data_IF_271949800873
#
_entry.id   IF_271949800873
#
_cell.length_a   1.000
_cell.length_b   1.000
_cell.length_c   1.000
_cell.angle_alpha   90.00
_cell.angle_beta   90.00
_cell.angle_gamma   90.00
#
_symmetry.space_group_name_H-M   'P 1'
#
loop_
_entity.id
_entity.type
_entity.pdbx_description
1 polymer ?
#
# COMPACT_ATOMS: atom_id res chain seq x y z
N UNK A 1 2.89 -12.84 12.53
CA UNK A 1 2.15 -13.14 13.12
C UNK A 1 2.11 -12.53 15.27
N UNK A 2 2.44 -12.57 15.70
CA UNK A 2 3.25 -12.07 17.09
C UNK A 2 2.69 -10.38 16.86
N UNK A 3 3.43 -9.52 15.97
CA UNK A 3 2.68 -8.50 15.77
C UNK A 3 1.86 -8.03 15.04
N UNK A 4 0.88 -8.92 14.45
CA UNK A 4 -0.34 -8.69 13.94
C UNK A 4 -1.30 -8.57 15.36
N UNK A 5 -1.06 -9.99 16.24
CA UNK A 5 -2.20 -10.24 17.52
C UNK A 5 -1.46 -9.25 18.76
N UNK A 6 -0.47 -8.11 18.61
CA UNK A 6 -0.30 -7.21 19.64
C UNK A 6 -1.17 -6.49 18.85
N UNK A 7 -0.73 -6.04 18.02
CA UNK A 7 -1.34 -4.92 17.34
C UNK A 7 -3.16 -4.91 17.30
N UNK A 8 -3.80 -6.04 17.35
CA UNK A 8 -4.97 -6.21 17.22
C UNK A 8 -5.53 -6.13 18.71
N UNK A 9 -4.81 -6.69 19.79
CA UNK A 9 -5.17 -6.87 20.86
C UNK A 9 -5.37 -5.10 21.23
N UNK A 10 -3.91 -4.45 21.56
CA UNK A 10 -3.71 -3.05 21.51
C UNK A 10 -5.33 -2.47 20.83
N UNK A 11 -5.25 -2.72 19.42
CA UNK A 11 -6.75 -1.88 18.85
C UNK A 11 -8.14 -2.09 19.30
N UNK A 12 -8.28 -2.89 20.19
CA UNK A 12 -9.10 -3.44 20.94
C UNK A 12 -9.49 -2.84 22.52
N UNK A 13 -8.17 -3.04 23.04
CA UNK A 13 -7.89 -2.06 24.18
C UNK A 13 -8.07 -0.41 24.12
N UNK A 14 -7.75 0.03 23.40
CA UNK A 14 -7.77 1.18 22.96
C UNK A 14 -9.13 2.45 22.67
N UNK A 15 -10.23 0.83 22.05
CA UNK A 15 -11.70 1.39 21.11
C UNK A 15 -12.65 1.28 22.68
N UNK A 16 -12.00 -0.45 23.37
CA UNK A 16 -12.97 -0.45 24.95
C UNK A 16 -12.49 0.50 25.53
N UNK A 17 -11.61 1.95 25.83
CA UNK A 17 -11.52 3.01 26.85
C UNK A 17 -12.23 3.72 26.03
N UNK A 18 -11.87 4.40 24.78
CA UNK A 18 -12.24 5.25 24.03
C UNK A 18 -14.27 5.43 24.15
N UNK A 19 -15.23 3.87 24.03
CA UNK A 19 -16.25 3.66 23.74
C UNK A 19 -16.97 4.10 25.22
N UNK A 20 -15.99 3.51 25.99
CA UNK A 20 -16.66 3.43 27.49
C UNK A 20 -16.02 4.85 27.93
N UNK A 21 -15.27 5.65 27.97
CA UNK A 21 -15.34 6.96 27.85
C UNK A 21 -16.64 7.57 27.29
N UNK A 22 -16.75 7.60 25.95
CA UNK A 22 -18.00 8.42 25.19
C UNK A 22 -19.18 7.64 25.64
N UNK A 23 -19.51 6.90 26.54
CA UNK A 23 -20.44 6.41 27.12
C UNK A 23 -21.01 5.38 26.56
N UNK A 24 -20.55 4.84 25.19
CA UNK A 24 -20.95 3.65 24.35
C UNK A 24 -21.37 2.64 25.09
N UNK A 25 -21.99 2.62 25.87
CA UNK A 25 -22.58 1.15 26.64
C UNK A 25 -23.79 0.40 25.86
N UNK A 26 -23.72 -0.95 25.28
CA UNK A 26 -24.85 -1.57 24.58
C UNK A 26 -25.77 -2.23 25.66
N UNK A 27 -26.77 -2.02 26.11
CA UNK A 27 -27.24 -3.00 26.94
C UNK A 27 -27.48 -4.30 26.14
N UNK A 28 -26.89 -5.49 26.69
CA UNK A 28 -27.39 -6.50 26.80
C UNK A 28 -26.19 -7.47 25.89
N UNK A 29 -25.31 -6.92 25.27
CA UNK A 29 -24.00 -7.23 24.53
C UNK A 29 -22.87 -7.08 25.17
N UNK A 30 -21.63 -8.00 25.49
CA UNK A 30 -20.41 -7.76 25.98
C UNK A 30 -19.72 -6.90 25.23
N UNK A 31 -19.11 -5.33 25.05
CA UNK A 31 -18.41 -4.64 24.57
C UNK A 31 -17.66 -5.11 24.08
N UNK A 32 -16.52 -6.55 24.68
CA UNK A 32 -15.12 -6.68 24.38
C UNK A 32 -15.23 -8.02 23.54
N UNK A 33 -16.03 -9.17 23.40
CA UNK A 33 -16.12 -10.01 22.48
C UNK A 33 -16.85 -9.36 21.04
N UNK A 34 -17.33 -8.02 21.20
CA UNK A 34 -18.01 -7.15 19.85
C UNK A 34 -16.77 -6.57 19.03
N UNK A 35 -15.92 -6.07 19.69
CA UNK A 35 -14.91 -5.33 19.56
C UNK A 35 -13.77 -6.38 19.08
N UNK A 36 -13.56 -7.25 19.87
CA UNK A 36 -12.75 -8.66 19.28
C UNK A 36 -12.84 -9.19 18.11
N UNK A 37 -14.41 -9.32 18.00
CA UNK A 37 -14.58 -10.05 16.35
C UNK A 37 -14.79 -9.31 15.54
N UNK A 38 -14.58 -7.63 15.99
CA UNK A 38 -14.76 -6.65 14.44
C UNK A 38 -13.16 -6.27 13.95
N UNK A 39 -12.12 -6.51 15.55
CA UNK A 39 -10.84 -6.12 15.15
C UNK A 39 -10.10 -7.55 14.47
N UNK A 40 -11.39 -8.51 14.65
CA UNK A 40 -10.22 -9.58 13.85
C UNK A 40 -10.87 -9.54 12.26
N UNK A 41 -12.08 -8.90 12.21
CA UNK A 41 -12.51 -9.35 10.66
C UNK A 41 -11.80 -7.98 10.26
N UNK A 42 -11.60 -6.92 11.02
CA UNK A 42 -10.92 -5.69 10.31
C UNK A 42 -9.26 -5.98 9.78
N UNK A 43 -8.69 -6.70 10.35
CA UNK A 43 -7.26 -7.02 10.35
C UNK A 43 -7.39 -8.44 9.87
N UNK A 44 -8.31 -9.30 9.54
CA UNK A 44 -8.14 -10.84 9.40
C UNK A 44 -8.37 -10.61 7.76
N UNK A 45 -8.72 -9.70 7.19
CA UNK A 45 -8.83 -9.76 5.95
C UNK A 45 -7.61 -8.63 5.21
N UNK A 46 -7.25 -8.30 5.52
CA UNK A 46 -5.13 -7.64 5.24
C UNK A 46 -4.70 -8.46 5.53
N UNK A 47 -4.81 -9.11 6.63
CA UNK A 47 -3.39 -10.53 6.96
C UNK A 47 -3.66 -11.50 5.83
N UNK A 48 -4.88 -11.91 5.45
CA UNK A 48 -5.01 -13.02 4.36
C UNK A 48 -4.91 -13.01 2.85
N UNK A 49 -5.30 -11.60 2.73
CA UNK A 49 -4.69 -10.87 1.35
C UNK A 49 -2.82 -10.17 1.50
N UNK A 50 -2.46 -10.14 2.50
CA UNK A 50 -0.87 -10.21 2.94
C UNK A 50 0.06 -11.63 2.56
N UNK A 51 -0.81 -12.51 2.96
CA UNK A 51 -0.20 -13.86 2.85
C UNK A 51 -0.44 -14.27 1.11
N UNK A 52 -1.30 -14.16 0.64
CA UNK A 52 -2.16 -14.47 -0.56
C UNK A 52 -1.45 -13.50 -2.07
N UNK A 53 -0.46 -12.10 -1.14
CA UNK A 53 -0.28 -11.27 -1.84
C UNK A 53 0.95 -11.20 -3.24
N UNK A 54 1.93 -12.70 -2.78
CA UNK A 54 2.78 -13.41 -3.82
C UNK A 54 1.52 -13.95 -5.00
N UNK A 55 0.86 -14.77 -4.47
CA UNK A 55 0.22 -15.05 -5.55
C UNK A 55 -0.63 -14.71 -6.28
N UNK A 56 -1.31 -13.52 -5.65
CA UNK A 56 -2.41 -13.02 -6.41
C UNK A 56 -1.71 -11.93 -7.36
N UNK A 57 -0.14 -11.44 -6.84
CA UNK A 57 0.33 -10.43 -8.20
C UNK A 57 1.04 -10.96 -8.93
N UNK A 58 1.23 -12.54 -9.26
CA UNK A 58 1.61 -12.91 -10.45
C UNK A 58 0.46 -13.31 -11.06
N UNK A 59 -0.27 -13.81 -10.94
CA UNK A 59 -1.67 -14.22 -11.63
C UNK A 59 -2.14 -12.84 -12.24
N UNK A 60 -2.13 -11.63 -11.07
CA UNK A 60 -3.29 -10.67 -11.91
C UNK A 60 -1.88 -9.80 -13.21
N UNK A 61 -0.85 -9.91 -13.09
CA UNK A 61 0.27 -9.67 -14.36
C UNK A 61 0.73 -10.50 -15.19
N UNK A 62 0.05 -11.90 -14.88
CA UNK A 62 0.64 -12.82 -15.78
C UNK A 62 2.11 -13.22 -15.72
N UNK A 63 2.38 -12.71 -13.96
CA UNK A 63 3.93 -12.69 -14.57
C UNK A 63 4.76 -14.21 -14.38
N UNK A 64 6.10 -14.08 -14.90
CA UNK A 64 6.14 -15.68 -15.03
C UNK A 64 8.23 -15.86 -14.39
N UNK A 65 7.80 -16.36 -13.64
CA UNK A 65 9.20 -16.35 -12.81
C UNK A 65 10.58 -17.23 -12.83
N UNK A 66 11.45 -16.53 -12.92
CA UNK A 66 12.83 -16.67 -13.64
C UNK A 66 13.28 -18.24 -12.93
N UNK A 67 13.03 -19.21 -13.00
CA UNK A 67 14.11 -20.32 -12.25
C UNK A 67 15.17 -20.94 -12.90
N UNK A 68 15.31 -20.65 -14.66
CA UNK A 68 16.69 -20.96 -15.35
C UNK A 68 16.76 -20.10 -16.00
N UNK A 69 18.03 -18.78 -15.59
CA UNK A 69 17.54 -17.82 -16.70
C UNK A 69 18.43 -18.09 -17.99
N UNK A 70 17.92 -17.65 -19.15
CA UNK A 70 18.54 -18.40 -20.40
C UNK A 70 19.05 -17.03 -21.05
N UNK A 71 18.05 -15.86 -21.15
CA UNK A 71 18.98 -14.56 -21.79
C UNK A 71 19.76 -14.13 -20.90
N UNK A 72 20.89 -12.96 -21.83
CA UNK A 72 21.66 -11.90 -21.18
C UNK A 72 21.03 -11.31 -19.88
N UNK A 73 19.91 -10.80 -20.52
CA UNK A 73 19.17 -9.54 -19.35
C UNK A 73 18.41 -10.49 -18.29
N UNK A 74 17.97 -11.85 -18.56
CA UNK A 74 17.23 -12.59 -17.38
C UNK A 74 18.43 -12.66 -16.50
N UNK A 75 19.61 -13.57 -16.77
CA UNK A 75 21.18 -13.91 -16.08
C UNK A 75 21.59 -12.38 -15.36
N UNK A 76 21.59 -11.29 -15.53
CA UNK A 76 21.84 -9.50 -15.16
C UNK A 76 20.91 -9.78 -14.03
N UNK A 77 19.53 -9.51 -14.38
CA UNK A 77 18.07 -9.54 -13.58
C UNK A 77 18.80 -10.23 -12.09
N UNK A 78 18.81 -11.39 -12.44
CA UNK A 78 18.48 -11.77 -11.55
C UNK A 78 19.88 -12.35 -10.47
N UNK A 79 20.93 -11.62 -10.93
CA UNK A 79 22.04 -11.50 -10.31
C UNK A 79 22.31 -9.70 -9.73
N UNK A 80 21.61 -9.36 -10.26
CA UNK A 80 21.32 -8.04 -9.65
C UNK A 80 20.23 -7.90 -8.53
N UNK A 81 19.76 -8.60 -8.44
CA UNK A 81 18.60 -8.82 -7.28
C UNK A 81 19.27 -9.26 -6.12
N UNK A 82 20.07 -10.69 -6.65
CA UNK A 82 20.59 -11.17 -5.51
C UNK A 82 21.71 -10.62 -4.79
N UNK A 83 22.58 -9.69 -5.59
CA UNK A 83 23.72 -8.75 -5.16
C UNK A 83 22.93 -7.45 -4.07
N UNK A 84 22.05 -7.15 -4.92
CA UNK A 84 21.04 -6.17 -3.81
C UNK A 84 20.46 -6.90 -2.24
N UNK A 85 19.51 -7.99 -2.73
CA UNK A 85 19.69 -8.83 -1.29
C UNK A 85 20.31 -9.11 -0.59
N UNK A 86 21.52 -9.52 -0.66
CA UNK A 86 22.73 -10.06 0.38
C UNK A 86 23.27 -8.20 0.76
N UNK A 87 22.91 -7.51 0.12
CA UNK A 87 23.52 -5.96 0.66
C UNK A 87 22.28 -5.48 1.77
N UNK A 88 21.27 -5.92 1.59
CA UNK A 88 20.25 -5.39 1.95
C UNK A 88 20.34 -6.50 3.32
N UNK A 89 20.71 -7.73 3.31
CA UNK A 89 20.47 -8.20 4.49
C UNK A 89 18.75 -9.25 4.77
N UNK A 90 18.91 -9.53 3.40
CA UNK A 90 17.19 -10.44 2.99
C UNK A 90 17.31 -11.75 2.56
N UNK A 91 16.98 -12.19 2.52
CA UNK A 91 16.77 -13.47 1.96
C UNK A 91 16.51 -13.44 0.64
N UNK A 92 16.64 -14.52 -0.71
CA UNK A 92 17.09 -13.91 -2.15
C UNK A 92 15.67 -13.77 -2.55
N UNK A 93 14.97 -12.63 -2.65
CA UNK A 93 13.56 -13.23 -3.70
C UNK A 93 13.52 -13.75 -4.55
N UNK A 94 12.31 -14.26 -5.12
CA UNK A 94 12.10 -14.85 -6.47
C UNK A 94 11.76 -13.55 -7.81
N UNK A 95 12.40 -14.10 -8.33
CA UNK A 95 12.28 -12.64 -9.63
C UNK A 95 11.30 -13.39 -10.96
N UNK A 96 10.57 -12.56 -11.11
CA UNK A 96 9.80 -12.71 -12.41
C UNK A 96 9.83 -11.60 -13.20
N UNK A 97 9.20 -11.88 -14.48
CA UNK A 97 9.36 -10.54 -15.83
C UNK A 97 7.27 -10.67 -15.85
N UNK A 98 6.57 -9.63 -16.55
CA UNK A 98 5.30 -9.73 -16.54
C UNK A 98 5.61 -8.88 -18.03
N UNK A 99 4.25 -9.30 -18.97
CA UNK A 99 4.38 -8.46 -20.70
C UNK A 99 3.62 -7.45 -20.01
N UNK A 100 4.11 -6.29 -20.01
CA UNK A 100 3.52 -5.00 -20.59
C UNK A 100 4.24 -3.74 -20.56
N UNK A 101 3.90 -2.88 -21.44
CA UNK A 101 4.64 -1.93 -22.51
C UNK A 101 5.21 -0.73 -21.13
N UNK A 102 4.39 -0.14 -20.21
CA UNK A 102 5.04 0.93 -19.21
C UNK A 102 5.88 0.18 -18.28
N UNK A 103 6.85 1.22 -18.33
CA UNK A 103 8.04 0.54 -17.30
C UNK A 103 6.98 0.44 -15.90
N UNK A 104 7.33 -0.31 -15.25
CA UNK A 104 6.83 -1.06 -14.08
C UNK A 104 7.96 -1.85 -13.54
N UNK A 105 8.17 -1.58 -12.01
CA UNK A 105 8.27 -3.08 -11.08
C UNK A 105 7.81 -3.20 -10.33
N UNK A 106 7.66 -4.35 -9.08
CA UNK A 106 6.91 -4.03 -8.11
C UNK A 106 7.70 -5.25 -7.21
N UNK A 107 7.49 -5.08 -6.10
CA UNK A 107 8.30 -6.25 -5.30
C UNK A 107 6.60 -6.26 -3.83
N UNK A 108 6.76 -8.04 -3.80
CA UNK A 108 5.54 -8.13 -2.69
C UNK A 108 6.13 -9.43 -1.79
N UNK A 109 5.16 -10.16 -1.06
CA UNK A 109 5.11 -10.96 -0.13
C UNK A 109 5.23 -10.38 1.70
N UNK A 110 5.01 -11.26 1.86
CA UNK A 110 4.69 -11.65 3.44
C UNK A 110 6.02 -11.49 4.38
N UNK A 111 7.16 -12.08 4.13
CA UNK A 111 8.23 -12.16 4.90
C UNK A 111 9.35 -11.77 3.71
N UNK A 112 10.13 -10.68 4.50
CA UNK A 112 11.41 -10.65 3.88
C UNK A 112 12.53 -11.33 3.41
N UNK A 113 12.37 -12.49 4.05
CA UNK A 113 13.13 -13.88 3.61
C UNK A 113 12.71 -14.74 2.44
N UNK A 114 11.09 -14.24 1.99
CA UNK A 114 10.14 -14.81 1.29
C UNK A 114 9.44 -13.49 0.15
N UNK A 115 10.34 -13.00 -0.67
CA UNK A 115 9.20 -11.63 -1.31
C UNK A 115 9.59 -12.56 -2.92
N UNK A 116 8.68 -11.41 -3.65
CA UNK A 116 8.65 -11.43 -5.03
C UNK A 116 9.56 -10.27 -5.55
N UNK A 117 10.05 -9.97 -6.78
CA UNK A 117 10.32 -8.91 -7.14
C UNK A 117 10.33 -8.91 -9.05
N UNK A 118 9.74 -8.65 -9.49
CA UNK A 118 8.41 -8.57 -10.71
C UNK A 118 8.82 -7.05 -11.63
N UNK A 119 9.55 -7.44 -12.89
CA UNK A 119 9.70 -6.38 -13.66
C UNK A 119 9.05 -6.18 -15.10
N UNK A 120 8.70 -5.66 -15.54
CA UNK A 120 7.54 -5.02 -16.66
C UNK A 120 8.90 -5.32 -18.22
N UNK A 121 8.50 -6.00 -19.30
CA UNK A 121 8.99 -6.06 -20.24
C UNK A 121 9.61 -4.46 -20.73
N UNK A 122 8.35 -3.47 -20.31
CA UNK A 122 8.50 -2.07 -20.53
C UNK A 122 9.77 -1.67 -20.08
N UNK A 123 9.73 -1.95 -18.77
CA UNK A 123 11.00 -1.44 -17.94
C UNK A 123 12.41 -1.39 -18.39
N UNK A 124 12.65 -2.83 -18.95
CA UNK A 124 13.72 -3.53 -19.59
C UNK A 124 13.94 -3.09 -20.78
N UNK A 125 13.34 -2.57 -21.65
CA UNK A 125 13.14 -1.98 -22.81
C UNK A 125 13.47 -0.43 -23.04
N UNK A 126 12.97 -0.27 -21.97
CA UNK A 126 12.91 1.86 -21.43
C UNK A 126 13.76 2.25 -20.92
N UNK A 127 14.26 1.39 -20.10
CA UNK A 127 15.28 2.07 -18.95
C UNK A 127 16.74 1.32 -19.18
N UNK A 128 17.88 2.17 -19.38
CA UNK A 128 19.26 1.69 -19.21
C UNK A 128 19.56 0.22 -17.72
N UNK A 129 20.59 -0.09 -18.28
CA UNK A 129 21.21 -0.68 -17.17
C UNK A 129 21.21 -0.78 -15.89
N UNK A 130 21.72 0.85 -15.69
CA UNK A 130 21.54 1.83 -14.04
C UNK A 130 20.45 2.21 -13.73
N UNK A 131 19.53 2.67 -14.31
CA UNK A 131 18.26 3.09 -14.07
C UNK A 131 17.62 1.77 -13.73
N UNK A 132 17.11 0.59 -14.43
CA UNK A 132 16.83 -0.62 -13.94
C UNK A 132 17.27 -0.74 -12.54
N UNK A 133 18.59 -0.75 -12.44
CA UNK A 133 19.34 -1.40 -11.57
C UNK A 133 18.82 -0.63 -10.07
N UNK A 134 18.59 0.94 -9.96
CA UNK A 134 18.12 1.67 -9.05
C UNK A 134 16.52 1.26 -8.93
N UNK A 135 15.88 0.79 -10.05
CA UNK A 135 14.62 0.79 -9.63
C UNK A 135 14.27 -0.48 -8.78
N UNK A 136 15.34 -1.72 -9.16
CA UNK A 136 14.97 -3.13 -8.68
C UNK A 136 15.56 -2.20 -7.23
N UNK A 137 16.63 -1.91 -6.90
CA UNK A 137 17.38 -1.27 -5.76
C UNK A 137 16.12 -0.51 -4.65
N UNK A 138 15.38 0.03 -5.16
CA UNK A 138 14.15 0.58 -4.69
C UNK A 138 12.87 -0.59 -3.53
N UNK A 139 12.74 -1.33 -4.82
CA UNK A 139 11.82 -2.32 -4.51
C UNK A 139 12.36 -3.45 -3.86
N UNK A 140 13.74 -3.72 -3.63
CA UNK A 140 14.44 -4.59 -2.47
C UNK A 140 14.30 -3.43 -0.93
N UNK A 141 14.89 -2.46 -1.06
CA UNK A 141 14.29 -1.78 0.19
C UNK A 141 12.86 -1.55 0.66
N UNK A 142 12.22 -1.48 -0.05
CA UNK A 142 10.67 -2.03 0.62
C UNK A 142 10.52 -3.27 1.32
N UNK A 143 11.10 -4.32 0.85
CA UNK A 143 11.19 -5.62 1.06
C UNK A 143 11.92 -5.48 2.42
N UNK A 144 13.39 -5.09 2.43
CA UNK A 144 13.89 -4.85 3.58
C UNK A 144 13.54 -4.39 5.05
N UNK A 145 12.80 -3.26 4.37
CA UNK A 145 12.30 -2.04 5.30
C UNK A 145 10.82 -3.16 6.00
N UNK A 146 10.31 -3.76 5.87
CA UNK A 146 9.40 -4.93 5.66
C UNK A 146 7.83 -4.03 5.48
N UNK A 147 8.08 -3.29 4.37
CA UNK A 147 6.97 -2.25 4.19
C UNK A 147 5.72 -2.61 3.80
N UNK A 148 5.19 -3.77 2.91
CA UNK A 148 4.45 -4.58 3.02
C UNK A 148 3.48 -5.18 4.22
N UNK A 149 4.24 -5.73 5.10
CA UNK A 149 3.82 -5.65 6.83
C UNK A 149 3.16 -4.80 7.35
N UNK A 150 3.89 -3.67 7.44
CA UNK A 150 3.60 -2.58 7.77
C UNK A 150 2.24 -1.59 7.61
N UNK A 151 2.10 -1.94 6.19
CA UNK A 151 1.20 -1.00 5.76
C UNK A 151 -0.63 -2.07 5.71
N UNK A 152 0.19 -3.77 5.48
CA UNK A 152 -1.14 -4.47 5.81
C UNK A 152 -1.74 -4.36 7.76
N UNK A 153 -0.63 -3.79 8.38
CA UNK A 153 -1.30 -3.14 9.58
C UNK A 153 -2.01 -2.23 9.82
N UNK A 154 -1.63 -1.00 9.46
CA UNK A 154 -2.15 -0.04 9.42
C UNK A 154 -3.50 -0.06 8.46
N UNK A 155 -3.31 -0.81 7.21
CA UNK A 155 -5.18 -0.77 6.47
C UNK A 155 -5.72 -1.81 7.72
N UNK A 156 -5.04 -2.93 8.52
CA UNK A 156 -6.13 -3.68 9.15
C UNK A 156 -6.38 -2.73 10.51
N UNK A 157 -5.72 -2.15 10.52
CA UNK A 157 -6.36 -0.92 11.92
C UNK A 157 -7.24 -0.02 11.24
N UNK A 158 -7.13 0.79 10.63
CA UNK A 158 -8.06 1.25 10.04
C UNK A 158 -9.36 0.72 9.98
N UNK A 159 -9.13 -0.08 9.16
CA UNK A 159 -10.13 -0.97 8.87
C UNK A 159 -10.88 -1.14 9.92
N UNK A 160 -10.64 -1.72 10.93
CA UNK A 160 -11.02 -1.86 12.31
C UNK A 160 -11.89 -0.54 13.08
N UNK A 161 -11.19 0.69 12.92
CA UNK A 161 -12.01 1.88 12.89
C UNK A 161 -13.23 1.79 12.05
N UNK A 162 -12.89 2.04 11.05
CA UNK A 162 -13.96 2.27 10.64
C UNK A 162 -14.87 1.65 10.65
N UNK A 163 -15.06 0.07 10.94
CA UNK A 163 -15.79 -1.02 11.00
C UNK A 163 -16.83 -0.24 12.32
N UNK A 164 -15.77 0.09 13.42
CA UNK A 164 -16.23 0.05 15.08
C UNK A 164 -17.58 1.69 14.93
N UNK A 165 -16.56 2.56 13.96
CA UNK A 165 -17.18 4.10 13.84
C UNK A 165 -18.65 4.23 13.15
N UNK A 166 -18.76 3.15 12.15
CA UNK A 166 -19.49 3.08 11.21
C UNK A 166 -20.65 2.64 11.63
N UNK A 167 -20.46 1.31 12.70
CA UNK A 167 -21.75 1.07 13.38
C UNK A 167 -22.14 1.78 14.89
N UNK A 168 -20.99 2.67 15.40
CA UNK A 168 -21.45 3.37 16.23
C UNK A 168 -22.68 4.72 15.55
N UNK A 169 -22.47 5.09 14.61
CA UNK A 169 -23.05 6.35 13.83
C UNK A 169 -24.16 5.45 13.46
N UNK A 170 -24.20 4.53 12.95
CA UNK A 170 -25.49 3.31 12.97
C UNK A 170 -26.38 3.13 13.75
N UNK A 171 -26.15 3.01 14.70
CA UNK A 171 -26.85 3.00 16.10
C UNK A 171 -26.90 4.04 16.87
N UNK A 172 -26.55 5.18 16.39
CA UNK A 172 -27.11 6.66 17.14
C UNK A 172 -28.02 6.98 15.40
N UNK A 173 -28.09 6.71 14.74
CA UNK A 173 -29.31 7.21 13.78
C UNK A 173 -30.44 6.48 13.47
N UNK A 174 -30.31 5.10 14.47
CA UNK A 174 -30.93 4.26 14.60
C UNK A 174 -32.19 4.18 15.76
N UNK A 175 -31.91 4.81 16.80
CA UNK A 175 -32.21 5.01 18.55
C UNK A 175 -34.00 5.49 18.30
N UNK A 176 -34.30 5.93 17.41
CA UNK A 176 -35.47 6.19 17.08
C UNK A 176 -37.08 5.19 16.62
N UNK A 177 -35.84 3.90 15.83
CA UNK A 177 -36.51 3.00 15.51
C UNK A 177 -36.77 1.35 16.38
N UNK A 178 -36.40 1.54 17.61
CA UNK A 178 -36.56 0.46 18.51
C UNK A 178 -37.97 -0.49 18.02
N UNK A 179 -37.43 -1.38 17.24
CA UNK A 179 -39.07 -2.56 17.35
C UNK A 179 -38.40 -3.91 18.59
N UNK A 180 -39.34 -3.99 18.61
CA UNK A 180 -40.00 -4.84 19.95
C UNK A 180 -38.89 -6.14 19.91
N UNK A 181 -38.19 -6.50 18.76
CA UNK A 181 -37.86 -7.68 18.78
C UNK A 181 -36.39 -7.78 18.91
N UNK A 182 -35.41 -7.05 19.08
CA UNK A 182 -34.24 -6.60 19.59
C UNK A 182 -33.23 -6.41 18.28
N UNK A 183 -33.91 -6.51 16.90
CA UNK A 183 -32.96 -6.65 15.78
C UNK A 183 -32.46 -5.15 15.52
N UNK A 184 -31.70 -4.80 14.52
CA UNK A 184 -31.41 -3.34 13.64
C UNK A 184 -32.90 -3.12 12.70
N UNK A 185 -33.14 -1.89 12.55
CA UNK A 185 -33.70 -1.39 11.59
C UNK A 185 -33.04 -1.70 10.33
N UNK A 186 -33.50 -1.43 9.09
CA UNK A 186 -33.02 -0.93 7.79
C UNK A 186 -32.56 0.64 7.42
N UNK A 187 -32.90 1.55 8.35
CA UNK A 187 -32.66 2.43 8.49
C UNK A 187 -30.90 2.69 9.59
N UNK A 188 -30.78 0.83 10.46
CA UNK A 188 -28.81 1.17 10.97
C UNK A 188 -28.19 0.50 9.88
N UNK A 189 -28.55 -0.53 8.79
CA UNK A 189 -27.84 -0.94 7.41
C UNK A 189 -27.66 0.23 6.95
N UNK A 190 -28.59 0.75 6.12
CA UNK A 190 -28.05 1.84 5.36
C UNK A 190 -27.53 3.22 5.92
N UNK A 191 -27.67 3.26 7.03
CA UNK A 191 -26.57 4.31 8.19
C UNK A 191 -25.34 3.34 7.89
N UNK A 192 -25.25 2.49 8.38
CA UNK A 192 -23.73 1.48 8.82
C UNK A 192 -23.24 2.27 7.20
N UNK A 193 -23.94 1.34 6.38
CA UNK A 193 -23.48 1.28 4.58
C UNK A 193 -22.70 3.23 4.64
N UNK A 194 -23.29 4.03 4.27
CA UNK A 194 -23.15 5.32 4.28
C UNK A 194 -22.07 5.70 4.99
N UNK A 195 -21.59 5.51 6.21
CA UNK A 195 -20.51 6.05 7.48
C UNK A 195 -19.29 5.02 6.93
N UNK A 196 -19.73 3.69 6.81
CA UNK A 196 -18.63 2.77 6.00
C UNK A 196 -17.81 3.55 4.90
N UNK A 197 -18.51 3.89 3.56
CA UNK A 197 -18.06 4.47 2.59
C UNK A 197 -17.97 5.81 3.00
N UNK A 198 -18.14 7.16 3.76
CA UNK A 198 -17.49 8.04 4.29
C UNK A 198 -16.53 8.08 4.92
N UNK A 199 -16.23 7.06 5.80
CA UNK A 199 -15.41 6.81 7.39
C UNK A 199 -13.91 6.26 5.73
N UNK A 200 -14.27 5.15 4.83
CA UNK A 200 -13.28 4.57 4.48
C UNK A 200 -12.89 5.40 3.61
N UNK A 201 -12.97 6.30 2.88
CA UNK A 201 -12.69 7.79 2.30
C UNK A 201 -11.80 8.16 3.25
N UNK A 202 -11.64 8.67 3.86
CA UNK A 202 -11.51 9.41 5.19
C UNK A 202 -9.79 8.46 6.00
N UNK A 203 -10.15 7.01 5.35
CA UNK A 203 -8.92 6.51 6.16
C UNK A 203 -8.17 5.98 4.62
N UNK A 204 -8.69 6.09 3.44
CA UNK A 204 -7.77 6.21 2.51
C UNK A 204 -6.55 7.32 2.26
N UNK A 205 -7.18 8.00 2.77
CA UNK A 205 -6.35 9.52 2.87
C UNK A 205 -4.97 8.92 4.46
N UNK A 206 -5.29 8.37 5.26
CA UNK A 206 -4.54 8.16 5.82
C UNK A 206 -3.57 7.32 5.75
N UNK A 207 -3.91 6.17 4.52
CA UNK A 207 -3.16 4.97 4.39
C UNK A 207 -1.81 5.39 3.25
N UNK A 208 -2.94 6.68 2.29
CA UNK A 208 -1.84 6.91 1.24
C UNK A 208 -0.99 7.99 1.91
N UNK A 209 -1.39 8.48 2.77
CA UNK A 209 0.05 9.71 3.63
C UNK A 209 1.23 8.51 4.04
N UNK A 210 0.50 7.39 4.70
CA UNK A 210 1.93 6.67 5.01
C UNK A 210 2.61 5.72 4.02
N UNK A 211 1.95 5.28 2.55
CA UNK A 211 2.05 5.25 1.67
C UNK A 211 3.44 6.03 1.33
N UNK A 212 3.28 7.20 1.26
CA UNK A 212 4.47 8.15 0.70
C UNK A 212 5.19 8.38 1.72
N UNK A 213 5.12 8.33 2.78
CA UNK A 213 6.23 8.52 3.25
C UNK A 213 7.45 6.83 2.97
N UNK A 214 6.95 5.76 3.01
CA UNK A 214 7.67 4.80 2.59
C UNK A 214 8.64 5.09 1.46
N UNK A 215 8.33 5.53 0.65
CA UNK A 215 8.60 5.92 -0.62
C UNK A 215 10.43 6.51 -0.76
N UNK A 216 9.80 7.83 0.29
CA UNK A 216 11.42 8.57 0.46
C UNK A 216 12.71 7.26 1.27
N UNK A 217 11.90 6.75 1.94
CA UNK A 217 12.63 5.47 2.39
C UNK A 217 13.22 4.23 1.87
N UNK A 218 12.56 3.94 1.01
CA UNK A 218 12.73 3.13 -0.15
C UNK A 218 13.93 4.02 -1.65
N UNK A 219 13.27 5.19 -1.78
CA UNK A 219 14.54 5.90 -2.63
C UNK A 219 16.19 6.12 -1.92
N UNK A 220 16.05 6.10 -0.45
CA UNK A 220 17.31 6.44 -0.01
C UNK A 220 17.70 5.22 -0.40
N UNK A 221 17.19 3.93 0.77
CA UNK A 221 17.57 2.85 0.52
C UNK A 221 17.99 2.16 -1.05
N UNK A 222 17.10 2.10 -2.17
CA UNK A 222 17.72 1.99 -3.27
C UNK A 222 19.33 2.84 -4.10
N UNK A 223 18.79 4.26 -3.51
CA UNK A 223 20.37 5.05 -3.95
C UNK A 223 21.18 4.65 -3.01
N UNK A 224 21.35 3.51 -1.92
CA UNK A 224 22.44 2.82 -0.83
C UNK A 224 22.45 2.09 -1.57
N UNK A 225 21.99 1.12 -2.08
CA UNK A 225 22.02 -0.26 -3.16
C UNK A 225 22.93 0.06 -3.72
N UNK A 226 22.08 0.84 -5.16
CA UNK A 226 22.21 1.01 -6.34
C UNK A 226 23.47 2.31 -6.62
N UNK A 227 23.33 3.08 -5.66
CA UNK A 227 23.73 4.29 -6.16
C UNK A 227 22.96 5.73 -6.36
N UNK A 228 22.97 6.75 -5.63
CA UNK A 228 22.13 8.23 -5.72
C UNK A 228 22.29 8.57 -6.95
N UNK A 229 23.09 8.68 -8.20
CA UNK A 229 23.21 9.49 -9.18
C UNK A 229 22.37 8.56 -10.59
N UNK A 230 22.18 7.05 -10.24
CA UNK A 230 20.76 5.92 -10.81
C UNK A 230 19.87 6.00 -10.15
N UNK A 231 19.78 6.21 -9.17
CA UNK A 231 18.43 6.49 -8.51
C UNK A 231 17.41 7.49 -8.77
N UNK A 232 18.27 9.03 -9.22
CA UNK A 232 17.89 10.10 -9.62
C UNK A 232 17.87 9.76 -11.18
N UNK A 233 18.46 9.02 -12.01
CA UNK A 233 18.55 9.22 -13.30
C UNK A 233 16.84 8.54 -13.68
N UNK A 234 16.77 7.47 -12.76
CA UNK A 234 15.90 6.23 -12.68
C UNK A 234 14.13 6.99 -12.98
N UNK A 235 14.60 7.80 -11.36
CA UNK A 235 13.10 8.60 -11.05
C UNK A 235 12.90 9.67 -12.30
N UNK A 236 14.09 10.35 -12.87
CA UNK A 236 13.88 11.39 -14.35
C UNK A 236 13.50 10.49 -15.20
N UNK A 237 13.72 9.47 -15.06
CA UNK A 237 12.98 8.58 -16.71
C UNK A 237 11.79 8.02 -16.08
N UNK A 238 11.48 7.83 -15.56
CA UNK A 238 9.71 7.65 -15.05
C UNK A 238 9.12 9.12 -15.34
N UNK A 239 9.74 10.13 -14.65
CA UNK A 239 9.10 11.53 -14.77
C UNK A 239 8.76 11.37 -16.29
N UNK A 240 9.87 11.23 -17.18
CA UNK A 240 9.35 11.45 -19.09
C UNK A 240 8.66 10.36 -19.65
N UNK A 241 8.59 9.22 -19.15
CA UNK A 241 7.54 8.11 -19.42
C UNK A 241 5.91 8.74 -18.81
N UNK A 242 6.12 9.25 -17.68
CA UNK A 242 4.40 9.47 -17.49
C UNK A 242 4.01 10.94 -17.78
N UNK A 243 4.81 11.78 -18.56
CA UNK A 243 4.69 12.98 -19.06
C UNK A 243 3.19 12.64 -19.74
N UNK A 244 2.25 13.73 -19.53
CA UNK A 244 0.98 13.57 -20.60
C UNK A 244 1.05 13.72 -22.10
N UNK A 245 1.56 13.13 -22.99
CA UNK A 245 1.39 13.59 -24.39
C UNK A 245 0.46 14.23 -24.42
N UNK A 246 0.06 15.45 -24.30
CA UNK A 246 -0.99 16.39 -24.62
C UNK A 246 -0.63 16.59 -26.00
N UNK A 247 -1.53 16.51 -27.21
CA UNK A 247 -1.37 17.00 -28.18
C UNK A 247 -1.40 18.32 -28.20
N UNK A 248 -0.50 19.27 -28.87
CA UNK A 248 -0.83 20.57 -28.63
C UNK A 248 -1.76 21.31 -28.87
N UNK A 249 -3.28 20.95 -29.49
CA UNK A 249 -4.10 21.71 -29.79
C UNK A 249 -5.36 21.80 -28.23
N UNK A 250 -4.44 21.16 -27.98
CA UNK A 250 -5.49 20.49 -26.53
C UNK A 250 -4.96 21.26 -25.04
N UNK A 251 -3.50 21.54 -25.26
CA UNK A 251 -3.07 22.17 -23.93
C UNK A 251 -3.82 23.68 -24.15
N UNK A 252 -4.04 24.28 -24.94
CA UNK A 252 -4.72 25.57 -25.05
C UNK A 252 -6.08 25.69 -24.10
N UNK A 253 -6.94 24.57 -24.21
CA UNK A 253 -8.03 24.74 -23.31
C UNK A 253 -8.03 23.54 -22.08
N UNK A 254 -6.84 23.60 -21.78
CA UNK A 254 -6.59 22.54 -20.20
C UNK A 254 -7.34 23.95 -19.02
N UNK A 255 -8.65 23.64 -19.14
CA UNK A 255 -9.05 24.28 -17.97
C UNK A 255 -8.79 23.19 -16.48
N UNK A 256 -7.62 23.50 -16.41
CA UNK A 256 -7.03 22.78 -15.10
C UNK A 256 -8.13 23.25 -13.96
N UNK A 257 -8.73 21.84 -13.82
CA UNK A 257 -9.80 21.93 -12.40
C UNK A 257 -8.73 22.18 -11.28
N UNK A 258 -7.99 22.74 -10.72
CA UNK A 258 -7.39 23.26 -9.89
C UNK A 258 -8.31 22.67 -8.51
N UNK A 259 -9.23 22.81 -8.23
CA UNK A 259 -10.34 22.21 -7.48
C UNK A 259 -10.01 20.69 -6.98
N UNK A 260 -9.75 20.31 -8.06
CA UNK A 260 -9.75 18.11 -7.92
C UNK A 260 -8.15 17.87 -8.00
N UNK A 261 -7.34 18.65 -8.56
CA UNK A 261 -6.17 18.33 -8.07
C UNK A 261 -5.52 18.21 -6.94
N UNK A 262 -5.96 19.82 -6.22
CA UNK A 262 -5.28 19.58 -4.80
C UNK A 262 -5.93 18.51 -3.93
N UNK A 263 -7.12 17.67 -3.56
CA UNK A 263 -7.39 16.72 -3.43
C UNK A 263 -7.16 15.22 -3.70
N UNK A 264 -6.91 15.56 -5.04
CA UNK A 264 -6.19 14.22 -6.08
C UNK A 264 -4.51 13.65 -4.96
N UNK A 265 -4.07 14.25 -4.90
CA UNK A 265 -2.88 14.76 -3.83
C UNK A 265 -3.23 13.87 -2.96
N UNK A 266 -3.90 13.99 -2.09
CA UNK A 266 -4.31 13.11 -0.97
C UNK A 266 -4.66 12.07 -0.85
N UNK A 267 -5.36 11.47 -2.27
CA UNK A 267 -5.35 9.86 -2.50
C UNK A 267 -4.08 9.09 -3.31
N UNK A 268 -3.08 9.94 -3.96
CA UNK A 268 -1.85 9.29 -4.70
C UNK A 268 -0.58 8.69 -3.35
N UNK A 269 -0.49 7.40 -3.40
CA UNK A 269 -0.33 6.21 -2.92
C UNK A 269 1.65 6.64 -3.00
N UNK A 270 2.07 7.44 -4.22
CA UNK A 270 3.49 7.64 -4.49
C UNK A 270 3.20 9.43 -3.98
N UNK A 271 4.34 9.84 -4.00
CA UNK A 271 4.98 11.48 -3.93
C UNK A 271 4.77 11.98 -5.08
N UNK A 272 4.90 13.03 -5.30
CA UNK A 272 5.66 13.47 -7.21
C UNK A 272 6.75 12.82 -6.96
N UNK A 273 7.32 12.96 -7.96
CA UNK A 273 8.56 12.41 -9.13
C UNK A 273 9.73 13.50 -8.60
N UNK A 274 9.15 15.02 -8.72
CA UNK A 274 10.20 15.82 -8.19
C UNK A 274 10.45 15.91 -6.84
N UNK A 275 9.43 15.59 -5.77
CA UNK A 275 9.98 15.68 -4.63
C UNK A 275 10.83 14.68 -4.00
N UNK A 276 10.95 13.57 -4.47
CA UNK A 276 11.29 12.19 -4.63
C UNK A 276 13.20 12.71 -5.01
N UNK A 277 12.85 12.82 -6.02
CA UNK A 277 14.62 13.71 -6.63
C UNK A 277 14.94 14.74 -6.00
N UNK A 278 14.21 15.73 -5.12
CA UNK A 278 14.92 16.93 -4.48
C UNK A 278 15.39 16.27 -3.53
N UNK A 279 13.97 15.31 -3.04
CA UNK A 279 15.19 14.75 -0.71
C UNK A 279 16.08 13.86 -1.50
N UNK A 280 16.61 13.08 -2.28
CA UNK A 280 17.65 12.55 -3.53
C UNK A 280 18.93 13.39 -3.18
N UNK A 281 18.63 14.59 -3.72
CA UNK A 281 19.55 15.92 -4.41
C UNK A 281 19.90 16.44 -3.01
N UNK A 282 19.29 16.79 -2.00
CA UNK A 282 18.98 17.27 -0.49
C UNK A 282 20.04 15.85 0.40
N UNK A 283 19.78 15.09 0.27
CA UNK A 283 20.33 14.11 1.39
C UNK A 283 22.04 13.64 1.47
N UNK A 284 23.01 14.25 0.19
CA UNK A 284 24.27 14.32 0.05
C UNK A 284 24.65 15.47 0.26
#
# INVERSE_FOLDING_TARGET
>A
MFLFLATNAAVVLVLSVVLTVLGFNRPGMSMLPWLAMTALIGMGGSFISLLMSKSMALRSVGAEIITDPRSATERWLVDTVRRQAEKAGIGLPEVAIFDSPEPNAFATGADRNNALVAVSTGLLQQMNQDEAEAVLGHEISHVANGDMVTLTLIQGVVNTFVMVFASVIASALDRGNEREGGGHGMGYYVGYMLAQAVLGVLASIVVCWFSRQREFRADAGGAHLAGRQKMISALERLQLAHAPQLPGNIAAFGISGNLLGGLGHLFATHPPLEQRIDALRRSG
#
